data_IF_853009158963
#
_entry.id   IF_853009158963
#
_cell.length_a   1.000
_cell.length_b   1.000
_cell.length_c   1.000
_cell.angle_alpha   90.00
_cell.angle_beta   90.00
_cell.angle_gamma   90.00
#
_symmetry.space_group_name_H-M   'P 1'
#
loop_
_entity.id
_entity.type
_entity.pdbx_description
1 polymer ?
#
# COMPACT_ATOMS: atom_id res chain seq x y z
N UNK A 1 30.04 -10.77 -10.84
CA UNK A 1 30.43 -11.78 -9.73
C UNK A 1 29.02 -11.69 -8.83
N UNK A 2 28.02 -13.11 -9.31
CA UNK A 2 27.44 -13.01 -8.64
C UNK A 2 27.57 -14.41 -7.50
N UNK A 3 27.59 -13.78 -6.54
CA UNK A 3 27.88 -14.38 -4.74
C UNK A 3 26.63 -15.06 -4.89
N UNK A 4 26.56 -16.52 -5.19
CA UNK A 4 25.76 -17.18 -4.27
C UNK A 4 25.12 -16.80 -2.64
N UNK A 5 24.45 -16.40 -2.82
CA UNK A 5 23.47 -15.63 -1.45
C UNK A 5 23.14 -17.39 -1.01
N UNK A 6 23.40 -17.44 0.43
CA UNK A 6 22.63 -18.65 0.55
C UNK A 6 21.58 -19.18 1.08
N UNK A 7 20.64 -19.42 0.61
CA UNK A 7 18.93 -19.97 0.40
C UNK A 7 18.34 -19.73 1.83
N UNK A 8 17.33 -18.60 2.26
CA UNK A 8 17.13 -18.71 3.39
C UNK A 8 15.68 -19.98 3.46
N UNK A 9 16.19 -21.08 4.41
CA UNK A 9 15.94 -22.01 4.33
C UNK A 9 14.53 -22.00 5.47
N UNK A 10 13.59 -22.37 5.92
CA UNK A 10 12.59 -22.67 6.90
C UNK A 10 11.65 -23.98 6.82
N UNK A 11 11.53 -24.30 8.17
CA UNK A 11 10.27 -25.53 8.23
C UNK A 11 9.24 -25.16 8.18
N UNK A 12 7.93 -25.26 7.52
CA UNK A 12 6.90 -25.08 7.69
C UNK A 12 5.71 -26.38 7.73
N UNK A 13 4.97 -25.97 8.83
CA UNK A 13 3.74 -27.32 8.83
C UNK A 13 2.62 -26.89 6.91
N UNK A 14 2.63 -27.50 6.31
CA UNK A 14 1.47 -27.30 5.11
C UNK A 14 -0.01 -28.26 5.28
N UNK A 15 -0.75 -27.87 4.53
CA UNK A 15 -1.88 -29.03 4.01
C UNK A 15 -1.45 -30.35 3.62
N UNK A 16 -1.76 -30.95 3.84
CA UNK A 16 -1.78 -32.43 2.95
C UNK A 16 -1.51 -32.53 1.27
N UNK A 17 -2.21 -31.17 0.47
CA UNK A 17 -2.39 -31.02 -1.12
C UNK A 17 -1.17 -30.43 -1.17
N UNK A 18 -0.22 -29.72 -0.50
CA UNK A 18 0.79 -29.39 -0.77
C UNK A 18 1.51 -30.15 -1.92
N UNK A 19 2.33 -29.69 -2.61
CA UNK A 19 3.14 -30.42 -3.71
C UNK A 19 4.66 -29.14 -4.02
N UNK A 20 5.68 -29.88 -4.10
CA UNK A 20 6.65 -29.84 -4.48
C UNK A 20 6.63 -28.70 -5.80
N UNK A 21 7.11 -27.63 -5.51
CA UNK A 21 6.78 -26.42 -6.36
C UNK A 21 5.67 -25.08 -6.02
N UNK A 22 4.90 -25.58 -5.48
CA UNK A 22 3.94 -24.78 -4.76
C UNK A 22 4.07 -23.29 -3.79
N UNK A 23 4.03 -22.26 -3.91
CA UNK A 23 4.33 -20.79 -3.32
C UNK A 23 3.33 -20.84 -2.63
N UNK A 24 3.75 -20.67 -1.09
CA UNK A 24 3.15 -20.90 -0.15
C UNK A 24 3.17 -18.99 0.16
N UNK A 25 2.09 -18.38 0.75
CA UNK A 25 2.02 -16.85 1.10
C UNK A 25 2.46 -17.23 2.89
N UNK A 26 3.46 -16.76 3.69
CA UNK A 26 3.38 -16.87 5.02
C UNK A 26 3.11 -15.25 5.67
N UNK A 27 2.53 -14.58 4.73
CA UNK A 27 2.23 -13.49 5.45
C UNK A 27 2.88 -12.09 4.76
N UNK A 28 2.90 -11.53 6.19
CA UNK A 28 3.82 -10.16 6.26
C UNK A 28 5.09 -9.87 7.25
N UNK A 29 5.71 -9.95 7.26
CA UNK A 29 6.73 -9.59 8.31
C UNK A 29 6.60 -7.87 8.54
N UNK A 30 6.67 -7.69 9.99
CA UNK A 30 7.34 -6.36 10.08
C UNK A 30 8.41 -6.68 11.55
N UNK A 31 8.53 -5.20 11.31
CA UNK A 31 9.90 -5.00 12.95
C UNK A 31 11.27 -5.48 12.87
N UNK A 32 11.37 -6.04 14.04
CA UNK A 32 12.50 -6.53 13.89
C UNK A 32 12.77 -8.15 12.94
N UNK A 33 11.49 -8.63 12.57
CA UNK A 33 11.71 -9.58 11.26
C UNK A 33 11.40 -9.29 9.68
N UNK A 34 11.15 -7.67 9.83
CA UNK A 34 11.39 -7.10 8.38
C UNK A 34 12.90 -6.85 8.16
N UNK A 35 13.70 -7.42 7.34
CA UNK A 35 15.12 -7.05 7.36
C UNK A 35 15.51 -5.82 6.79
N UNK A 36 15.16 -6.01 5.33
CA UNK A 36 15.55 -4.75 4.51
C UNK A 36 14.32 -3.56 4.32
N UNK A 37 13.45 -3.44 5.08
CA UNK A 37 12.44 -2.48 5.03
C UNK A 37 11.29 -2.70 5.75
N UNK A 38 10.45 -1.55 6.36
CA UNK A 38 9.32 -1.92 7.34
C UNK A 38 8.26 -2.92 7.10
N UNK A 39 8.19 -3.54 6.23
CA UNK A 39 6.77 -4.83 5.97
C UNK A 39 8.15 -5.45 4.75
N UNK A 40 7.86 -6.93 5.12
CA UNK A 40 8.52 -7.91 3.55
C UNK A 40 6.98 -8.73 3.77
N UNK A 41 6.72 -9.07 2.32
CA UNK A 41 5.86 -10.05 1.78
C UNK A 41 7.01 -11.20 2.36
N UNK A 42 6.28 -12.24 2.53
CA UNK A 42 7.35 -13.91 2.79
C UNK A 42 6.22 -14.56 1.97
N UNK A 43 7.11 -14.81 0.65
CA UNK A 43 6.56 -16.05 -0.01
C UNK A 43 7.14 -16.96 0.03
N UNK A 44 6.66 -18.62 0.34
CA UNK A 44 8.02 -19.60 -0.18
C UNK A 44 7.60 -20.52 -0.53
N UNK A 45 8.47 -20.91 -1.23
CA UNK A 45 8.77 -21.75 -2.31
C UNK A 45 8.75 -23.06 -1.91
N UNK A 46 8.33 -24.24 -2.05
CA UNK A 46 8.83 -25.69 -1.26
C UNK A 46 9.55 -26.30 -2.21
N UNK A 47 10.19 -26.53 -1.56
CA UNK A 47 11.20 -27.00 -1.92
C UNK A 47 11.27 -28.82 -1.98
N UNK A 48 10.64 -29.15 -0.73
CA UNK A 48 10.85 -30.46 0.04
C UNK A 48 9.36 -30.75 0.97
N UNK A 49 8.92 -32.09 0.85
CA UNK A 49 7.80 -32.43 1.63
C UNK A 49 8.16 -33.48 2.09
N UNK A 50 8.09 -33.40 3.26
CA UNK A 50 8.48 -34.37 4.43
C UNK A 50 7.44 -35.11 5.09
N UNK A 51 7.37 -36.44 5.48
CA UNK A 51 6.11 -37.46 5.97
C UNK A 51 5.36 -36.06 7.64
N UNK A 52 4.40 -36.56 7.78
CA UNK A 52 3.93 -35.48 8.56
C UNK A 52 3.15 -34.18 7.87
N UNK A 53 3.00 -33.68 6.81
CA UNK A 53 3.08 -32.52 6.36
C UNK A 53 3.87 -31.76 6.77
N UNK A 54 5.27 -31.69 6.78
CA UNK A 54 6.23 -30.72 6.76
C UNK A 54 6.79 -30.43 5.65
N UNK A 55 7.53 -29.07 5.31
CA UNK A 55 8.26 -28.85 3.84
C UNK A 55 9.19 -28.02 4.57
N UNK A 56 10.42 -28.30 3.96
CA UNK A 56 11.31 -27.53 3.76
C UNK A 56 10.99 -26.46 2.74
N UNK A 57 11.24 -24.86 2.65
CA UNK A 57 10.54 -23.95 1.57
C UNK A 57 11.22 -23.06 1.80
N UNK A 58 11.89 -22.24 0.48
CA UNK A 58 12.98 -21.87 0.25
C UNK A 58 12.34 -20.27 0.65
N UNK A 59 12.30 -19.26 1.39
CA UNK A 59 11.72 -17.99 1.56
C UNK A 59 12.54 -16.90 0.29
N UNK A 60 11.28 -16.24 -0.23
CA UNK A 60 11.72 -15.12 -1.12
C UNK A 60 10.61 -13.97 0.14
N UNK A 61 11.63 -12.99 0.45
CA UNK A 61 11.01 -11.86 0.82
C UNK A 61 11.22 -10.36 0.05
N UNK A 62 10.14 -9.71 -0.49
CA UNK A 62 9.97 -8.69 -1.29
C UNK A 62 9.38 -7.61 -0.07
N UNK A 63 10.46 -6.52 -0.62
CA UNK A 63 10.44 -5.75 0.04
C UNK A 63 8.65 -4.59 0.19
N UNK A 64 7.88 -4.57 1.08
CA UNK A 64 6.68 -3.74 0.46
C UNK A 64 7.20 -2.33 1.09
N UNK A 65 7.38 -2.08 0.36
CA UNK A 65 7.64 0.01 0.79
C UNK A 65 5.84 0.35 0.16
N UNK A 66 5.06 0.38 0.90
CA UNK A 66 3.68 1.16 0.54
C UNK A 66 4.13 2.43 0.53
N UNK A 67 3.27 3.27 -0.96
CA UNK A 67 3.67 4.72 -0.92
C UNK A 67 2.92 5.46 0.03
N UNK A 68 2.71 6.75 -0.53
CA UNK A 68 1.96 7.75 0.52
C UNK A 68 0.82 8.03 0.38
N UNK A 69 -0.23 8.30 0.74
CA UNK A 69 -1.76 8.94 0.89
C UNK A 69 -1.79 10.23 1.05
N UNK A 70 -1.91 11.40 0.07
CA UNK A 70 -1.95 13.01 0.76
C UNK A 70 -3.42 13.23 0.62
N UNK A 71 -3.45 13.74 1.55
CA UNK A 71 -5.58 14.76 1.24
C UNK A 71 -4.72 15.73 0.84
N UNK A 72 -5.23 16.58 -0.32
CA UNK A 72 -5.97 17.65 -0.35
C UNK A 72 -7.31 18.25 -0.37
N UNK A 73 -7.32 19.43 0.49
CA UNK A 73 -8.26 19.91 0.84
C UNK A 73 -9.18 21.08 -0.07
N UNK A 74 -10.05 20.18 -1.03
CA UNK A 74 -10.83 20.95 -2.27
C UNK A 74 -11.00 22.66 -1.90
N UNK A 75 -12.01 22.47 -0.47
CA UNK A 75 -12.41 24.19 -0.18
C UNK A 75 -11.35 25.00 -0.31
N UNK A 76 -10.32 24.37 -0.13
CA UNK A 76 -8.66 25.36 -0.70
C UNK A 76 -7.89 25.45 -1.51
N UNK A 77 -8.88 25.17 -2.59
CA UNK A 77 -8.20 24.61 -3.94
C UNK A 77 -7.85 26.19 -4.57
N UNK A 78 -6.63 26.14 -5.15
CA UNK A 78 -5.57 27.14 -5.47
C UNK A 78 -5.42 26.27 -7.15
N UNK A 79 -5.52 26.20 -8.13
CA UNK A 79 -5.27 25.75 -9.66
C UNK A 79 -3.84 26.15 -9.69
N UNK A 80 -3.23 26.88 -9.08
CA UNK A 80 -1.55 27.78 -9.47
C UNK A 80 -0.76 26.82 -8.69
N UNK A 81 -1.31 26.22 -7.42
CA UNK A 81 -0.58 25.69 -6.27
C UNK A 81 -0.84 24.12 -6.73
N UNK A 82 -2.17 23.86 -7.39
CA UNK A 82 -2.37 22.65 -7.37
C UNK A 82 -1.17 21.52 -8.48
N UNK A 83 -0.86 21.98 -9.16
CA UNK A 83 -0.05 21.76 -10.13
C UNK A 83 1.22 21.36 -9.78
N UNK A 84 1.95 22.79 -9.54
CA UNK A 84 3.00 22.74 -8.21
C UNK A 84 3.22 21.35 -7.29
N UNK A 85 2.07 21.24 -6.66
CA UNK A 85 2.14 19.92 -5.81
C UNK A 85 1.97 18.57 -6.07
N UNK A 86 1.20 18.56 -7.36
CA UNK A 86 1.15 17.19 -8.05
C UNK A 86 2.75 16.98 -8.50
N UNK A 87 3.34 17.51 -9.32
CA UNK A 87 4.40 17.68 -9.61
C UNK A 87 5.22 17.24 -8.57
N UNK A 88 5.45 17.96 -7.50
CA UNK A 88 6.38 18.13 -6.29
C UNK A 88 6.44 16.68 -5.76
N UNK A 89 5.02 16.23 -5.73
CA UNK A 89 4.81 14.91 -4.56
C UNK A 89 4.68 13.46 -5.75
N UNK A 90 4.74 13.53 -6.93
CA UNK A 90 4.97 12.66 -7.46
C UNK A 90 3.97 11.52 -7.56
N UNK A 91 2.39 12.25 -7.82
CA UNK A 91 1.00 11.60 -7.73
C UNK A 91 1.16 10.62 -8.75
N UNK A 92 1.10 9.27 -8.48
CA UNK A 92 0.73 8.25 -9.40
C UNK A 92 -0.89 7.95 -9.11
N UNK A 93 -1.80 8.44 -8.62
CA UNK A 93 -3.29 8.12 -8.70
C UNK A 93 -3.72 9.20 -7.42
N UNK A 94 -4.74 10.00 -8.36
CA UNK A 94 -5.53 10.59 -7.98
C UNK A 94 -7.08 10.43 -7.66
N UNK A 95 -7.70 10.12 -6.44
CA UNK A 95 -8.96 10.10 -6.34
C UNK A 95 -9.63 10.89 -5.85
N UNK A 96 -11.19 11.21 -6.40
CA UNK A 96 -12.33 12.46 -5.97
C UNK A 96 -13.19 11.56 -5.00
N UNK A 97 -13.34 12.64 -3.92
CA UNK A 97 -14.55 12.42 -2.86
C UNK A 97 -16.10 13.41 -2.65
N UNK A 98 -16.78 12.97 -2.71
CA UNK A 98 -17.93 14.09 -2.84
C UNK A 98 -18.30 14.71 -3.84
N UNK A 99 -19.66 15.16 -4.41
CA UNK A 99 -19.94 15.78 -5.75
C UNK A 99 -18.95 16.89 -5.64
N UNK A 100 -19.25 17.95 -4.42
CA UNK A 100 -18.32 19.25 -4.67
C UNK A 100 -16.68 19.43 -5.58
N UNK A 101 -15.98 17.91 -5.03
CA UNK A 101 -14.80 17.58 -5.14
C UNK A 101 -14.22 17.55 -6.48
N UNK A 102 -15.23 16.54 -6.85
CA UNK A 102 -15.46 15.47 -8.37
C UNK A 102 -15.69 16.83 -9.49
N UNK A 103 -16.97 17.42 -8.97
CA UNK A 103 -17.23 18.77 -10.10
C UNK A 103 -16.40 19.76 -10.26
N UNK A 104 -15.62 20.11 -8.95
CA UNK A 104 -14.09 20.90 -9.14
C UNK A 104 -13.08 20.26 -10.40
N UNK A 105 -12.95 19.25 -9.85
CA UNK A 105 -11.45 18.39 -10.46
C UNK A 105 -11.96 18.05 -12.12
N UNK A 106 -13.22 17.84 -12.41
CA UNK A 106 -13.88 18.41 -14.13
C UNK A 106 -13.88 19.50 -14.57
N UNK A 107 -14.19 20.41 -13.71
CA UNK A 107 -13.88 21.91 -13.90
C UNK A 107 -12.33 22.40 -14.48
N UNK A 108 -11.62 21.70 -13.77
CA UNK A 108 -9.99 22.17 -13.87
C UNK A 108 -9.43 21.28 -14.60
N UNK A 109 -9.89 19.88 -15.35
CA UNK A 109 -9.74 19.14 -16.05
C UNK A 109 -8.69 18.20 -15.53
N UNK A 110 -8.53 18.06 -14.48
CA UNK A 110 -7.75 16.88 -13.20
C UNK A 110 -8.47 15.74 -13.68
N UNK A 111 -7.33 14.79 -13.90
CA UNK A 111 -7.26 13.35 -13.95
C UNK A 111 -7.52 12.60 -13.00
N UNK A 112 -9.34 12.44 -12.99
CA UNK A 112 -9.38 11.11 -11.47
C UNK A 112 -9.53 9.92 -11.67
N UNK A 113 -7.93 9.23 -11.15
CA UNK A 113 -8.34 8.19 -11.25
C UNK A 113 -9.29 6.81 -10.81
N UNK A 114 -9.88 7.69 -9.36
CA UNK A 114 -10.83 7.03 -8.61
C UNK A 114 -11.65 7.99 -7.88
N UNK A 115 -13.54 7.53 -8.37
CA UNK A 115 -14.34 8.47 -8.26
C UNK A 115 -15.96 7.42 -7.10
N UNK A 116 -15.25 6.08 -6.57
CA UNK A 116 -16.15 5.73 -5.91
C UNK A 116 -15.17 4.95 -5.18
N UNK A 117 -15.65 4.79 -3.69
CA UNK A 117 -14.91 3.82 -2.45
C UNK A 117 -13.31 4.33 -2.86
N UNK A 118 -13.34 5.78 -2.33
CA UNK A 118 -12.13 6.23 -2.65
C UNK A 118 -10.95 6.06 -1.69
N UNK A 119 -11.18 6.30 -0.40
CA UNK A 119 -10.10 6.18 0.59
C UNK A 119 -9.64 4.74 1.11
N UNK A 120 -11.02 3.19 0.67
CA UNK A 120 -10.03 1.90 0.77
C UNK A 120 -9.09 2.13 -0.62
N UNK A 121 -10.11 2.15 -2.32
CA UNK A 121 -9.11 2.27 -2.89
C UNK A 121 -7.59 2.63 -3.24
N UNK A 122 -7.78 3.74 -2.67
CA UNK A 122 -6.23 4.69 -2.37
C UNK A 122 -5.16 3.99 -1.18
N UNK A 123 -6.00 3.08 -0.41
CA UNK A 123 -5.15 2.45 0.41
C UNK A 123 -4.72 0.97 0.12
N UNK A 124 -5.02 0.81 -0.79
CA UNK A 124 -4.80 -0.44 -1.73
C UNK A 124 -4.10 -0.02 -2.92
N UNK A 125 -3.96 0.83 -3.77
CA UNK A 125 -2.87 1.36 -4.38
C UNK A 125 -2.23 2.12 -3.89
N UNK A 126 -1.47 2.44 -2.47
CA UNK A 126 -0.81 2.62 -1.68
C UNK A 126 0.07 1.64 -1.42
N UNK A 127 -0.49 0.23 -1.02
CA UNK A 127 -0.36 -0.80 -0.54
C UNK A 127 0.69 -1.42 -1.69
N UNK A 128 0.46 -1.00 -3.35
CA UNK A 128 0.92 -1.04 -4.25
C UNK A 128 2.09 -0.27 -4.69
N UNK A 129 2.57 0.51 -3.70
CA UNK A 129 3.28 0.99 -3.54
C UNK A 129 3.60 2.33 -4.16
N UNK A 130 2.57 2.89 -4.53
CA UNK A 130 2.28 4.45 -5.65
C UNK A 130 1.13 5.30 -4.40
N UNK A 131 2.07 6.37 -5.17
CA UNK A 131 2.03 7.70 -4.14
C UNK A 131 0.82 8.42 -4.72
N UNK A 132 -0.47 8.28 -3.67
CA UNK A 132 -2.06 8.03 -4.28
C UNK A 132 -2.31 10.08 -3.97
N UNK A 133 -3.16 10.47 -3.99
CA UNK A 133 -4.20 11.54 -3.85
C UNK A 133 -5.61 11.61 -3.65
N UNK A 134 -6.18 11.97 -2.33
CA UNK A 134 -7.51 11.92 -2.20
C UNK A 134 -8.09 13.74 -2.34
N UNK A 135 -8.74 13.85 -2.88
CA UNK A 135 -9.16 15.21 -3.18
C UNK A 135 -10.56 15.27 -2.56
N UNK A 136 -10.47 15.84 -1.80
CA UNK A 136 -12.06 15.51 -0.85
C UNK A 136 -12.43 17.31 0.07
N UNK A 137 -13.54 17.89 0.30
CA UNK A 137 -14.08 18.99 1.51
C UNK A 137 -13.53 18.75 2.69
N UNK A 138 -12.94 19.88 2.89
CA UNK A 138 -12.46 19.94 4.59
C UNK A 138 -13.25 19.10 5.30
N UNK A 139 -14.15 19.14 5.72
CA UNK A 139 -15.21 18.56 6.00
C UNK A 139 -15.72 16.73 6.09
N UNK A 140 -14.55 16.39 5.48
CA UNK A 140 -14.62 14.68 4.97
C UNK A 140 -13.30 14.73 5.60
N UNK A 141 -12.48 15.58 5.74
CA UNK A 141 -10.63 15.16 5.92
C UNK A 141 -10.75 14.35 7.22
N UNK A 142 -11.16 14.88 8.53
CA UNK A 142 -11.09 13.76 9.50
C UNK A 142 -11.39 12.47 9.16
N UNK A 143 -12.82 12.16 8.56
CA UNK A 143 -13.10 10.88 8.31
C UNK A 143 -12.23 10.20 7.52
N UNK A 144 -11.45 10.84 6.26
CA UNK A 144 -10.57 9.91 5.29
C UNK A 144 -9.46 9.64 7.06
N UNK A 145 -8.92 10.53 7.37
CA UNK A 145 -7.48 10.48 8.36
C UNK A 145 -8.05 9.25 9.00
N UNK A 146 -9.07 9.26 9.92
CA UNK A 146 -9.98 8.21 10.50
C UNK A 146 -9.73 6.16 10.08
N UNK A 147 -10.50 6.60 8.63
CA UNK A 147 -10.37 5.54 8.33
C UNK A 147 -9.45 4.76 7.57
N UNK A 148 -8.06 5.89 7.30
CA UNK A 148 -6.64 5.53 7.02
C UNK A 148 -6.22 4.82 8.23
N UNK A 149 -6.13 5.84 8.97
CA UNK A 149 -5.55 5.52 10.66
C UNK A 149 -6.05 4.00 11.20
N UNK A 150 -7.50 3.66 11.01
CA UNK A 150 -7.97 2.57 11.70
C UNK A 150 -7.53 1.31 10.70
N UNK A 151 -7.25 1.38 9.67
CA UNK A 151 -6.39 0.08 8.50
C UNK A 151 -5.18 0.03 9.25
N UNK A 152 -4.23 1.46 9.48
CA UNK A 152 -2.92 1.36 9.64
C UNK A 152 -3.04 0.42 11.36
N UNK A 153 -3.80 0.41 12.08
CA UNK A 153 -3.76 -0.48 13.19
C UNK A 153 -3.77 -1.33 13.56
N UNK A 154 -5.10 -1.46 12.45
CA UNK A 154 -5.53 -3.30 12.47
C UNK A 154 -4.69 -4.54 11.32
N UNK A 155 -4.29 -3.20 10.66
CA UNK A 155 -3.22 -4.04 9.43
C UNK A 155 -1.77 -4.44 9.93
N UNK A 156 -1.12 -3.50 11.24
CA UNK A 156 0.17 -3.42 11.46
C UNK A 156 0.88 -2.65 10.19
N UNK A 157 0.53 -1.92 9.22
CA UNK A 157 0.98 -1.32 8.05
C UNK A 157 1.10 0.18 8.49
N UNK A 158 2.82 0.21 7.87
CA UNK A 158 2.81 1.64 8.30
C UNK A 158 2.69 2.60 6.76
N UNK A 159 1.25 3.32 6.66
CA UNK A 159 0.99 4.17 5.20
C UNK A 159 0.51 5.47 6.05
N UNK A 160 1.82 5.87 5.22
CA UNK A 160 2.81 7.56 5.31
C UNK A 160 1.00 8.73 5.12
N UNK A 161 0.00 8.83 5.43
CA UNK A 161 -0.53 9.87 5.57
C UNK A 161 -0.31 11.30 6.28
N UNK A 162 -0.87 12.15 5.21
CA UNK A 162 -0.75 13.60 5.62
C UNK A 162 -1.55 14.98 4.82
N UNK A 163 -2.02 15.70 5.16
CA UNK A 163 -2.91 16.76 4.84
C UNK A 163 -1.92 17.81 3.55
N UNK A 164 -1.79 18.30 2.71
CA UNK A 164 -0.94 18.82 1.84
C UNK A 164 -1.49 20.65 2.17
N UNK A 165 -2.51 20.53 1.78
CA UNK A 165 -2.89 22.22 2.57
C UNK A 165 -3.48 22.65 3.74
N UNK A 166 -3.09 22.28 4.37
CA UNK A 166 -3.29 22.59 5.87
C UNK A 166 -2.69 23.32 6.32
N UNK A 167 -2.99 24.36 7.02
CA UNK A 167 -1.97 25.77 7.36
C UNK A 167 -0.98 25.50 8.04
#
# INVERSE_FOLDING_TARGET
MDTLKPPELMWVEVPPETRQGDILNLGVLHGEYALHCPYEAVNARVLHIHEGNRAIVELTRHGIKAGGILIYDMDRFDPVDFDGFLEKENIDIVGAMGKKSKLMAEKNSLCVDISTGVIDRTILMALCGKRCMILTSGGMIPHSMQRINEYIERSGIALNVRVLNEN
#
